data_IF_633100228995
#
_entry.id   IF_633100228995
#
_cell.length_a   1.000
_cell.length_b   1.000
_cell.length_c   1.000
_cell.angle_alpha   90.00
_cell.angle_beta   90.00
_cell.angle_gamma   90.00
#
_symmetry.space_group_name_H-M   'P 1'
#
loop_
_entity.id
_entity.type
_entity.pdbx_description
1 polymer ?
#
# COMPACT_ATOMS: atom_id res chain seq x y z
N UNK A 1 0.04 -8.68 -8.06
CA UNK A 1 -0.09 -8.41 -6.44
C UNK A 1 -1.48 -7.86 -6.50
N UNK A 2 -1.72 -8.27 -4.99
CA UNK A 2 -2.51 -7.52 -4.44
C UNK A 2 -2.04 -6.94 -2.96
N UNK A 3 -3.07 -5.82 -2.59
CA UNK A 3 -2.77 -5.24 -1.38
C UNK A 3 -4.04 -4.61 -0.80
N UNK A 4 -4.12 -5.15 0.38
CA UNK A 4 -5.63 -4.64 0.96
C UNK A 4 -5.72 -3.76 2.35
N UNK A 5 -5.98 -2.41 2.39
CA UNK A 5 -6.49 -2.20 3.59
C UNK A 5 -8.18 -1.96 4.08
N UNK A 6 -8.57 -3.07 4.37
CA UNK A 6 -10.05 -3.07 5.03
C UNK A 6 -10.32 -2.83 6.39
N UNK A 7 -11.29 -2.52 6.33
CA UNK A 7 -11.67 -2.00 8.14
C UNK A 7 -13.31 -2.16 8.03
N UNK A 8 -14.03 -2.06 8.77
CA UNK A 8 -15.48 -2.09 9.27
C UNK A 8 -15.68 -1.35 10.30
N UNK A 9 -16.13 -0.16 9.57
CA UNK A 9 -16.25 1.27 9.99
C UNK A 9 -17.35 1.98 9.83
N UNK A 10 -18.73 1.83 9.97
CA UNK A 10 -19.86 2.62 8.94
C UNK A 10 -19.83 3.71 9.50
N UNK A 11 -19.76 4.12 11.09
CA UNK A 11 -20.03 5.74 11.66
C UNK A 11 -18.71 6.22 11.39
N UNK A 12 -18.68 7.74 11.06
CA UNK A 12 -17.77 8.58 10.28
C UNK A 12 -16.60 8.72 12.16
N UNK A 13 -15.76 8.96 11.86
CA UNK A 13 -15.27 9.32 13.12
C UNK A 13 -15.32 10.87 13.80
N UNK A 14 -15.22 11.56 12.28
CA UNK A 14 -15.06 13.12 12.32
C UNK A 14 -13.51 13.25 11.96
N UNK A 15 -13.58 14.67 11.12
CA UNK A 15 -12.00 14.91 10.93
C UNK A 15 -12.06 15.05 9.67
N UNK A 16 -10.59 15.79 8.59
CA UNK A 16 -10.40 16.06 8.03
C UNK A 16 -10.26 14.84 7.49
N UNK A 17 -10.66 13.53 6.98
CA UNK A 17 -10.29 12.41 6.74
C UNK A 17 -12.26 11.61 5.97
N UNK A 18 -13.22 12.73 6.53
CA UNK A 18 -14.46 12.01 6.66
C UNK A 18 -15.37 13.63 5.98
N UNK A 19 -14.41 14.61 5.70
CA UNK A 19 -14.95 15.97 4.73
C UNK A 19 -15.34 15.53 3.10
N UNK A 20 -16.15 15.60 2.74
CA UNK A 20 -16.57 15.36 0.73
C UNK A 20 -16.09 16.87 0.70
N UNK A 21 -15.00 17.26 1.09
CA UNK A 21 -14.27 18.76 0.20
C UNK A 21 -13.25 18.15 -0.81
N UNK A 22 -13.43 18.76 -1.68
CA UNK A 22 -11.79 18.39 -2.81
C UNK A 22 -10.51 19.21 -2.32
N UNK A 23 -10.20 20.29 -1.40
CA UNK A 23 -9.52 20.84 -0.61
C UNK A 23 -8.92 20.35 0.32
N UNK A 24 -9.43 19.72 1.22
CA UNK A 24 -9.64 18.79 2.31
C UNK A 24 -8.55 17.41 2.05
N UNK A 25 -8.67 16.51 1.21
CA UNK A 25 -8.31 15.71 0.77
C UNK A 25 -8.48 14.28 1.33
N UNK A 26 -9.85 14.60 1.64
CA UNK A 26 -10.31 13.19 2.39
C UNK A 26 -11.11 12.26 2.13
N UNK A 27 -10.99 10.70 2.80
CA UNK A 27 -11.34 9.80 1.90
C UNK A 27 -10.64 8.85 1.94
N UNK A 28 -10.79 7.69 1.58
CA UNK A 28 -9.72 6.01 1.46
C UNK A 28 -8.48 6.50 0.10
N UNK A 29 -8.47 6.95 -0.80
CA UNK A 29 -8.14 7.44 -1.86
C UNK A 29 -6.67 8.23 -1.62
N UNK A 30 -6.97 9.14 -0.42
CA UNK A 30 -5.85 9.93 0.15
C UNK A 30 -5.33 9.75 1.70
N UNK A 31 -6.13 8.53 1.86
CA UNK A 31 -5.82 8.03 3.63
C UNK A 31 -5.48 6.59 3.32
N UNK A 32 -6.03 5.80 2.38
CA UNK A 32 -5.12 4.69 1.95
C UNK A 32 -4.34 4.22 1.17
N UNK A 33 -4.86 4.87 0.20
CA UNK A 33 -3.79 4.39 -1.76
C UNK A 33 -2.37 5.06 -1.41
N UNK A 34 -1.92 6.12 -0.83
CA UNK A 34 -0.52 6.43 -0.63
C UNK A 34 0.02 5.37 -0.54
N UNK A 35 -0.27 4.72 0.80
CA UNK A 35 0.35 3.36 1.59
C UNK A 35 0.17 1.79 0.56
N UNK A 36 -0.76 1.54 -0.36
CA UNK A 36 -1.06 0.30 -0.89
C UNK A 36 -0.30 0.95 -2.20
N UNK A 37 -0.24 1.71 -3.35
CA UNK A 37 0.33 2.31 -4.27
C UNK A 37 2.10 2.12 -3.83
N UNK A 38 1.89 2.94 -2.69
CA UNK A 38 4.04 2.86 -2.71
C UNK A 38 4.77 1.20 -2.69
N UNK A 39 4.15 0.74 -1.54
CA UNK A 39 4.03 -1.03 -1.77
C UNK A 39 3.84 -1.57 -3.48
N UNK A 40 3.17 -1.42 -3.75
CA UNK A 40 2.73 -1.94 -5.30
C UNK A 40 4.11 -0.89 -6.26
N UNK A 41 4.50 0.24 -5.99
CA UNK A 41 5.71 0.60 -6.88
C UNK A 41 6.93 -0.37 -6.80
N UNK A 42 7.40 -0.17 -5.20
CA UNK A 42 8.40 -1.08 -4.75
C UNK A 42 8.31 -2.66 -5.05
N UNK A 43 7.28 -3.16 -5.29
CA UNK A 43 7.27 -4.68 -5.25
C UNK A 43 7.38 -4.91 -6.74
N UNK A 44 6.70 -3.89 -7.40
CA UNK A 44 6.13 -4.87 -8.89
C UNK A 44 7.30 -3.43 -9.97
N UNK A 45 7.76 -2.34 -9.57
CA UNK A 45 8.18 -1.44 -10.40
C UNK A 45 7.19 -0.35 -10.96
N UNK A 46 8.11 0.15 -12.03
CA UNK A 46 7.28 1.35 -12.60
C UNK A 46 5.15 0.87 -12.94
N UNK A 47 4.76 1.99 -12.76
CA UNK A 47 3.26 2.06 -13.08
C UNK A 47 3.18 2.65 -14.73
N UNK A 48 2.94 2.19 -15.71
CA UNK A 48 2.24 2.46 -17.01
C UNK A 48 1.14 2.94 -17.10
N UNK A 49 0.01 2.36 -16.44
CA UNK A 49 -1.39 2.99 -16.67
C UNK A 49 -2.43 2.40 -15.14
N UNK A 50 -2.99 3.10 -15.09
CA UNK A 50 -4.07 3.56 -13.75
C UNK A 50 -5.53 3.56 -14.26
N UNK A 51 -6.13 2.20 -13.50
CA UNK A 51 -7.60 2.46 -13.68
C UNK A 51 -8.40 2.15 -12.40
N UNK A 52 -9.16 3.41 -11.73
CA UNK A 52 -9.50 3.54 -10.51
C UNK A 52 -11.07 3.88 -10.12
N UNK A 53 -11.47 3.21 -9.18
CA UNK A 53 -13.03 3.34 -8.92
C UNK A 53 -13.21 4.11 -6.95
N UNK A 54 -13.39 5.22 -6.83
CA UNK A 54 -13.54 5.54 -5.29
C UNK A 54 -15.13 6.14 -5.78
N UNK A 55 -15.98 5.66 -4.28
CA UNK A 55 -17.00 5.34 -4.23
C UNK A 55 -17.80 5.62 -2.54
N UNK A 56 -18.69 6.53 -2.01
CA UNK A 56 -19.04 6.26 -0.80
C UNK A 56 -19.81 5.66 -0.97
N UNK A 57 -20.02 4.66 0.22
CA UNK A 57 -20.99 3.21 0.32
C UNK A 57 -21.59 3.55 1.62
N UNK A 58 -20.87 4.17 2.39
CA UNK A 58 -21.37 4.05 4.13
C UNK A 58 -23.06 5.37 3.44
N UNK A 59 -24.09 5.47 4.13
CA UNK A 59 -25.26 6.16 3.75
C UNK A 59 -25.26 7.73 4.37
N UNK A 60 -24.24 8.44 5.29
CA UNK A 60 -23.39 9.21 5.78
C UNK A 60 -22.83 9.97 4.68
N UNK A 61 -23.66 11.12 4.09
CA UNK A 61 -22.39 11.76 3.24
C UNK A 61 -21.57 12.10 3.86
N UNK A 62 -20.23 11.48 3.07
CA UNK A 62 -18.83 11.79 3.79
C UNK A 62 -17.98 11.63 1.86
N UNK A 63 -17.04 11.57 2.34
CA UNK A 63 -15.92 11.87 0.68
C UNK A 63 -15.80 10.30 0.84
N UNK A 64 -15.06 9.60 -0.17
CA UNK A 64 -15.02 8.39 -0.42
C UNK A 64 -14.48 7.24 0.33
N UNK A 65 -14.85 6.36 0.98
CA UNK A 65 -15.11 5.34 1.45
C UNK A 65 -14.78 3.74 1.00
N UNK A 66 -14.88 3.60 0.26
CA UNK A 66 -14.48 2.62 -0.90
C UNK A 66 -13.57 2.44 -2.34
N UNK A 67 -12.98 2.01 -2.59
CA UNK A 67 -11.41 2.39 -3.20
C UNK A 67 -11.27 1.19 -4.23
N UNK A 68 -11.43 0.69 -5.36
CA UNK A 68 -10.30 0.21 -6.17
C UNK A 68 -9.31 0.53 -6.96
N UNK A 69 -8.05 0.17 -6.88
CA UNK A 69 -7.22 0.42 -8.15
C UNK A 69 -6.54 -0.75 -9.24
N UNK A 70 -6.61 -0.49 -10.24
CA UNK A 70 -6.05 -1.67 -10.96
C UNK A 70 -4.48 -1.20 -11.48
N UNK A 71 -3.43 -1.33 -11.36
CA UNK A 71 -2.13 -0.40 -11.75
C UNK A 71 -1.72 -1.79 -12.72
N UNK A 72 -0.98 -1.38 -13.98
CA UNK A 72 -0.13 -2.35 -14.86
C UNK A 72 1.08 -1.34 -14.99
N UNK A 73 2.13 -2.21 -14.57
CA UNK A 73 3.45 -2.34 -14.62
C UNK A 73 4.44 -2.45 -15.85
N UNK A 74 5.18 -1.69 -15.69
CA UNK A 74 6.72 -1.92 -17.03
C UNK A 74 6.78 -3.55 -17.44
N UNK A 75 7.20 -4.18 -15.62
CA UNK A 75 6.84 -5.49 -16.07
C UNK A 75 5.98 -6.41 -16.73
N UNK A 76 5.11 -6.03 -16.91
CA UNK A 76 3.96 -6.63 -17.09
C UNK A 76 3.08 -7.33 -16.24
N UNK A 77 3.52 -7.07 -14.67
CA UNK A 77 2.82 -7.10 -13.72
C UNK A 77 1.60 -6.44 -14.02
N UNK A 78 0.56 -7.09 -12.22
CA UNK A 78 -0.66 -6.36 -12.30
C UNK A 78 -0.41 -5.87 -11.16
N UNK A 79 -1.14 -4.93 -10.41
CA UNK A 79 -0.94 -4.54 -9.08
C UNK A 79 -2.78 -4.40 -8.91
N UNK A 80 -3.56 -5.34 -8.17
CA UNK A 80 -5.26 -5.14 -7.71
C UNK A 80 -4.99 -4.59 -5.79
N UNK A 81 -5.72 -2.98 -5.86
CA UNK A 81 -5.36 -2.57 -4.98
C UNK A 81 -6.69 -1.81 -4.23
N UNK A 82 -7.12 -2.50 -2.77
CA UNK A 82 -8.63 -2.77 -2.41
C UNK A 82 -7.80 -1.37 -1.37
N UNK A 83 -9.13 -0.41 -0.73
CA UNK A 83 -9.40 0.60 0.15
C UNK A 83 -10.38 0.27 0.89
N UNK A 84 -10.94 0.05 1.97
CA UNK A 84 -12.58 0.11 1.87
C UNK A 84 -12.63 0.51 3.70
N UNK A 85 -13.36 1.33 4.04
CA UNK A 85 -14.22 1.11 5.36
C UNK A 85 -15.71 0.78 5.61
N UNK A 86 -15.73 -0.10 4.70
CA UNK A 86 -16.66 -1.11 4.71
C UNK A 86 -16.94 -2.39 4.34
N UNK A 87 -15.98 -3.05 4.89
CA UNK A 87 -15.91 -4.61 4.71
C UNK A 87 -15.61 -5.44 5.82
N UNK A 88 -16.72 -6.20 6.36
CA UNK A 88 -16.39 -6.75 7.22
C UNK A 88 -16.10 -8.17 7.58
N UNK A 89 -15.42 -8.82 6.35
CA UNK A 89 -15.02 -9.91 5.96
C UNK A 89 -13.57 -9.71 5.81
N UNK A 90 -12.40 -9.61 6.41
CA UNK A 90 -11.10 -9.33 6.11
C UNK A 90 -10.74 -10.21 5.15
N UNK A 91 -10.46 -9.71 4.07
CA UNK A 91 -9.56 -10.59 3.23
C UNK A 91 -8.05 -10.79 3.54
N UNK A 92 -6.64 -11.41 3.05
CA UNK A 92 -5.40 -11.27 3.02
C UNK A 92 -4.85 -9.78 3.14
N UNK A 93 -4.01 -9.58 3.91
CA UNK A 93 -3.45 -7.71 3.42
C UNK A 93 -2.81 -7.47 2.26
N UNK A 94 -2.08 -9.37 2.02
CA UNK A 94 -1.22 -8.61 0.73
C UNK A 94 -1.40 -10.56 -0.03
N UNK A 95 -0.83 -10.39 -1.29
CA UNK A 95 -1.15 -11.66 -2.10
C UNK A 95 -0.30 -11.53 -3.20
N UNK A 96 0.74 -12.22 -3.36
CA UNK A 96 1.39 -12.20 -4.45
C UNK A 96 1.46 -13.14 -5.47
N UNK A 97 0.85 -13.74 -6.37
CA UNK A 97 1.28 -14.57 -7.49
C UNK A 97 1.43 -14.20 -8.70
N UNK A 98 2.62 -15.41 -9.00
CA UNK A 98 3.29 -15.57 -10.03
C UNK A 98 3.57 -16.91 -11.18
N UNK A 99 4.20 -16.91 -11.92
CA UNK A 99 4.53 -18.60 -13.29
C UNK A 99 5.23 -19.43 -12.12
N UNK A 100 6.31 -19.32 -10.73
CA UNK A 100 6.60 -19.70 -10.08
C UNK A 100 5.98 -20.40 -8.45
N UNK A 101 4.99 -19.74 -8.40
CA UNK A 101 4.29 -20.10 -7.03
C UNK A 101 3.36 -18.61 -6.33
N UNK A 102 3.45 -18.77 -5.37
CA UNK A 102 2.51 -17.05 -5.04
C UNK A 102 2.57 -17.79 -3.46
N UNK A 103 2.70 -16.26 -2.43
CA UNK A 103 2.81 -15.66 -0.93
C UNK A 103 1.50 -15.45 -0.74
N UNK A 104 1.12 -15.28 0.40
CA UNK A 104 0.10 -14.64 0.78
C UNK A 104 0.47 -14.44 2.32
N UNK A 105 -0.06 -12.94 3.05
CA UNK A 105 -0.23 -12.37 4.42
C UNK A 105 -1.10 -12.06 4.59
N UNK A 106 -1.77 -12.59 6.15
CA UNK A 106 -2.86 -12.58 6.68
C UNK A 106 -2.78 -10.75 7.56
N UNK A 107 -2.04 -10.63 7.92
CA UNK A 107 -1.82 -9.69 9.27
C UNK A 107 -1.14 -8.30 8.71
N UNK A 108 -1.79 -7.26 9.37
CA UNK A 108 -0.79 -6.19 9.15
C UNK A 108 0.02 -6.05 10.58
N UNK A 109 1.19 -5.32 9.96
CA UNK A 109 2.01 -5.02 11.12
C UNK A 109 1.55 -4.14 12.48
N UNK A 110 2.15 -4.80 13.79
CA UNK A 110 1.09 -4.94 14.77
C UNK A 110 2.19 -3.31 15.29
N UNK A 111 2.97 -2.46 15.25
CA UNK A 111 3.45 -1.71 15.63
C UNK A 111 2.44 -0.62 15.93
N UNK A 112 1.82 -0.27 15.11
CA UNK A 112 0.61 1.17 14.76
C UNK A 112 -0.68 0.66 16.37
N UNK A 113 -0.54 -0.56 16.54
CA UNK A 113 -1.69 -0.85 17.63
C UNK A 113 -0.81 -1.30 19.08
N UNK A 114 0.78 -1.18 19.03
CA UNK A 114 1.08 -1.09 20.28
C UNK A 114 1.25 0.92 20.70
N UNK A 115 1.80 1.40 19.11
CA UNK A 115 1.62 3.00 19.35
C UNK A 115 0.26 3.45 19.88
N UNK A 116 -0.90 3.15 19.64
CA UNK A 116 -2.40 3.04 20.24
C UNK A 116 -2.43 3.33 21.59
N UNK A 117 -1.79 2.06 22.02
CA UNK A 117 -1.73 1.54 23.33
C UNK A 117 -0.61 2.61 24.85
N UNK A 118 0.04 3.26 23.86
CA UNK A 118 0.78 4.21 24.02
C UNK A 118 2.28 3.56 24.54
N UNK A 119 2.76 2.56 24.01
CA UNK A 119 3.75 1.24 23.96
C UNK A 119 5.23 2.55 23.40
N UNK A 120 6.20 2.45 23.78
CA UNK A 120 7.09 3.00 23.05
C UNK A 120 8.50 2.26 22.69
N UNK A 121 8.76 2.28 21.56
CA UNK A 121 9.62 1.27 21.04
C UNK A 121 10.79 0.86 21.45
N UNK A 122 11.36 -0.18 21.25
CA UNK A 122 11.72 -1.24 22.38
C UNK A 122 12.48 -2.73 21.74
N UNK A 123 13.23 -3.17 22.15
CA UNK A 123 13.65 -4.71 21.73
C UNK A 123 12.63 -5.50 20.53
N UNK A 124 11.26 -5.23 21.54
CA UNK A 124 10.50 -6.16 20.96
C UNK A 124 9.48 -5.56 19.88
N UNK A 125 9.47 -4.37 19.97
CA UNK A 125 8.37 -3.76 19.25
C UNK A 125 7.74 -4.28 18.17
N UNK A 126 8.38 -4.57 16.90
CA UNK A 126 7.67 -4.82 15.95
C UNK A 126 8.18 -6.33 15.82
N UNK A 127 7.75 -7.29 16.80
CA UNK A 127 7.86 -8.66 16.90
C UNK A 127 6.61 -9.22 16.59
N UNK A 128 6.07 -10.10 14.99
CA UNK A 128 4.90 -10.57 15.21
C UNK A 128 4.34 -12.25 15.76
N UNK A 129 3.23 -11.83 16.65
CA UNK A 129 3.03 -13.18 17.36
C UNK A 129 3.54 -14.51 16.26
N UNK A 130 4.02 -15.23 16.98
CA UNK A 130 4.37 -16.75 16.68
C UNK A 130 3.64 -17.53 15.44
N UNK A 131 2.24 -17.00 15.91
CA UNK A 131 1.20 -17.93 14.77
C UNK A 131 0.82 -16.96 13.63
N UNK A 132 1.20 -15.66 13.65
CA UNK A 132 1.43 -15.22 11.98
C UNK A 132 2.58 -15.55 11.41
N UNK A 133 2.21 -16.01 10.30
CA UNK A 133 2.95 -16.44 9.30
C UNK A 133 2.85 -15.60 7.53
N UNK A 134 4.10 -16.29 6.90
CA UNK A 134 3.98 -16.02 5.74
C UNK A 134 3.90 -17.59 4.72
N UNK A 135 2.80 -17.48 4.08
CA UNK A 135 2.22 -18.51 3.28
C UNK A 135 2.99 -18.70 2.02
N UNK A 136 3.35 -20.03 1.74
CA UNK A 136 4.51 -19.78 0.30
C UNK A 136 3.88 -20.96 -0.14
N UNK A 137 3.81 -21.21 -1.55
CA UNK A 137 3.72 -22.12 -2.35
C UNK A 137 4.30 -21.93 -3.45
N UNK A 138 5.44 -22.73 -4.12
CA UNK A 138 6.70 -22.51 -4.40
C UNK A 138 6.52 -23.83 -5.56
N UNK A 139 6.85 -23.45 -6.78
CA UNK A 139 6.85 -24.64 -7.77
C UNK A 139 8.09 -25.38 -8.02
N UNK A 140 8.35 -26.58 -7.88
CA UNK A 140 9.59 -26.81 -8.22
C UNK A 140 9.72 -26.97 -9.95
N UNK A 141 10.95 -27.75 -10.53
CA UNK A 141 11.02 -27.37 -12.21
C UNK A 141 9.77 -28.46 -12.41
N UNK A 142 8.74 -29.15 -12.38
CA UNK A 142 8.25 -30.15 -12.96
C UNK A 142 7.08 -29.85 -12.83
N UNK A 143 6.82 -28.19 -12.05
CA UNK A 143 5.30 -27.40 -12.26
C UNK A 143 4.70 -28.25 -10.85
N UNK A 144 5.23 -28.98 -9.94
CA UNK A 144 4.35 -29.04 -9.04
C UNK A 144 4.73 -28.07 -7.95
N UNK A 145 3.26 -27.92 -6.92
CA UNK A 145 3.20 -27.01 -6.01
C UNK A 145 3.22 -27.77 -4.38
N UNK A 146 5.08 -27.18 -4.11
CA UNK A 146 4.78 -27.38 -2.39
C UNK A 146 4.43 -26.10 -1.39
N UNK A 147 3.99 -26.54 -0.42
CA UNK A 147 3.46 -25.68 0.62
C UNK A 147 4.33 -25.29 1.78
N UNK A 148 4.48 -24.29 1.87
CA UNK A 148 6.04 -24.03 3.10
C UNK A 148 5.00 -22.85 4.28
N UNK A 149 5.82 -22.49 5.54
CA UNK A 149 5.77 -20.92 5.86
C UNK A 149 6.47 -20.28 6.21
N UNK A 150 6.72 -19.29 6.41
CA UNK A 150 7.77 -18.60 6.73
C UNK A 150 7.79 -17.62 7.86
N UNK A 151 8.04 -17.26 9.17
CA UNK A 151 8.18 -16.01 10.06
C UNK A 151 8.63 -14.72 9.44
N UNK A 152 8.02 -13.67 10.08
CA UNK A 152 8.60 -12.19 9.36
C UNK A 152 9.94 -11.53 10.18
N UNK A 153 10.25 -11.15 9.21
CA UNK A 153 11.11 -10.15 9.93
C UNK A 153 10.78 -9.17 11.09
N UNK A 154 11.22 -8.10 12.03
CA UNK A 154 11.25 -7.92 12.66
C UNK A 154 10.73 -6.24 12.47
N UNK A 155 9.88 -5.72 12.40
CA UNK A 155 9.46 -4.59 11.76
C UNK A 155 10.44 -3.52 12.57
N UNK A 156 10.40 -2.52 12.03
CA UNK A 156 10.99 -0.86 12.77
C UNK A 156 11.25 0.23 12.60
N UNK A 157 9.95 0.71 12.68
CA UNK A 157 9.27 1.91 12.39
C UNK A 157 9.96 2.89 13.01
N UNK A 158 11.38 2.66 14.11
CA UNK A 158 11.95 3.92 14.68
C UNK A 158 13.21 3.77 13.57
N UNK A 159 13.50 2.52 12.67
CA UNK A 159 14.21 3.31 11.62
C UNK A 159 14.57 4.40 10.45
N UNK A 160 13.07 4.72 10.69
CA UNK A 160 13.18 5.47 10.16
C UNK A 160 13.50 6.84 10.08
N UNK A 161 13.24 7.43 11.38
CA UNK A 161 13.84 8.24 12.16
C UNK A 161 15.28 8.37 12.30
N UNK A 162 16.02 7.20 12.31
CA UNK A 162 17.67 7.18 12.59
C UNK A 162 18.09 7.60 10.99
N UNK A 163 17.60 7.01 9.95
CA UNK A 163 17.71 7.49 8.90
C UNK A 163 17.90 9.15 8.02
N UNK A 164 16.59 9.89 8.82
CA UNK A 164 16.50 11.32 8.88
C UNK A 164 17.59 11.71 9.10
N UNK A 165 18.40 11.51 10.54
CA UNK A 165 19.17 11.82 11.18
C UNK A 165 20.13 11.65 10.78
N UNK A 166 20.84 10.38 9.93
CA UNK A 166 21.94 10.21 9.38
C UNK A 166 21.78 11.16 8.15
N UNK A 167 20.77 11.55 7.43
CA UNK A 167 20.75 11.98 5.75
C UNK A 167 21.18 13.43 6.40
N UNK A 168 20.85 14.28 7.93
CA UNK A 168 20.94 15.42 8.37
C UNK A 168 22.18 15.88 8.40
N UNK A 169 22.45 14.61 9.33
CA UNK A 169 24.37 14.55 9.89
C UNK A 169 25.54 14.35 8.71
N UNK A 170 25.22 13.28 8.00
CA UNK A 170 25.95 13.08 6.79
C UNK A 170 25.85 12.87 5.33
N UNK A 171 24.66 13.76 5.60
CA UNK A 171 24.25 13.69 3.75
C UNK A 171 23.51 11.86 3.09
N UNK A 172 23.63 10.82 3.95
CA UNK A 172 23.59 9.91 3.20
C UNK A 172 22.10 9.04 2.41
N UNK A 173 22.14 9.45 1.72
CA UNK A 173 20.85 9.24 0.35
C UNK A 173 20.26 8.16 1.75
N UNK A 174 18.88 8.72 1.89
CA UNK A 174 17.60 7.78 2.86
C UNK A 174 16.75 6.35 1.72
N UNK A 175 16.71 5.71 2.52
CA UNK A 175 15.91 4.07 1.50
C UNK A 175 14.43 4.68 0.85
N UNK A 176 13.98 5.60 1.23
CA UNK A 176 12.78 6.66 0.33
C UNK A 176 13.27 7.60 0.02
N UNK A 177 13.76 8.04 -1.23
CA UNK A 177 13.70 9.01 -1.89
C UNK A 177 12.83 9.48 -2.36
N UNK A 178 13.07 11.21 -2.57
CA UNK A 178 12.04 12.33 -3.12
C UNK A 178 11.51 11.75 -4.22
N UNK A 179 12.24 11.12 -5.77
CA UNK A 179 11.93 10.49 -6.75
C UNK A 179 11.06 9.45 -6.50
N UNK A 180 10.68 8.63 -5.37
CA UNK A 180 10.02 7.53 -4.84
C UNK A 180 8.68 8.37 -4.54
N UNK A 181 8.79 9.07 -4.03
CA UNK A 181 8.05 10.08 -3.36
C UNK A 181 6.83 10.81 -4.28
N UNK A 182 7.87 11.31 -5.38
CA UNK A 182 6.94 11.82 -6.47
C UNK A 182 6.51 10.98 -7.50
N UNK A 183 7.23 9.80 -7.44
CA UNK A 183 6.58 8.26 -8.44
C UNK A 183 5.20 8.47 -7.68
N UNK A 184 4.66 7.74 -6.88
CA UNK A 184 3.99 7.64 -5.73
C UNK A 184 2.78 8.56 -5.94
N UNK A 185 3.41 10.15 -6.04
CA UNK A 185 2.29 11.11 -6.02
C UNK A 185 1.57 11.10 -7.13
N UNK A 186 2.81 10.77 -8.50
CA UNK A 186 1.52 10.54 -10.54
C UNK A 186 0.53 9.56 -10.28
N UNK A 187 0.68 8.70 -9.45
CA UNK A 187 -0.26 7.37 -9.81
C UNK A 187 -1.56 7.66 -8.84
N UNK A 188 -0.89 8.31 -7.44
CA UNK A 188 -2.42 9.09 -6.70
C UNK A 188 -3.27 10.09 -8.01
N UNK A 189 -2.29 10.76 -8.35
CA UNK A 189 -3.26 11.56 -9.41
C UNK A 189 -3.43 11.57 -10.60
N UNK A 190 -3.43 10.16 -10.83
CA UNK A 190 -3.60 9.52 -12.23
C UNK A 190 -5.00 8.34 -11.61
N UNK A 191 -4.89 8.23 -10.57
CA UNK A 191 -6.03 7.20 -9.74
C UNK A 191 -7.20 8.57 -9.85
N UNK A 192 -6.89 9.55 -9.28
CA UNK A 192 -8.08 10.50 -8.83
C UNK A 192 -8.47 10.63 -10.22
N UNK A 193 -7.61 10.94 -11.34
CA UNK A 193 -8.30 11.56 -12.71
C UNK A 193 -9.31 10.00 -13.24
N UNK A 194 -8.77 8.87 -12.65
CA UNK A 194 -9.29 7.82 -13.20
C UNK A 194 -10.60 7.89 -12.72
N UNK A 195 -10.79 8.18 -11.14
CA UNK A 195 -12.30 8.24 -10.67
C UNK A 195 -13.03 8.92 -11.14
N UNK A 196 -12.43 10.14 -11.78
CA UNK A 196 -13.48 11.02 -11.68
C UNK A 196 -14.12 10.78 -13.31
N UNK A 197 -13.46 10.61 -14.25
CA UNK A 197 -13.87 10.29 -15.65
C UNK A 197 -13.91 8.99 -15.83
N UNK A 198 -13.90 7.89 -15.28
CA UNK A 198 -14.47 6.42 -15.66
C UNK A 198 -12.88 5.92 -16.82
N UNK A 199 -12.35 6.52 -16.79
CA UNK A 199 -11.21 6.00 -18.24
C UNK A 199 -10.10 5.90 -17.62
N UNK A 200 -9.15 4.71 -18.35
CA UNK A 200 -7.69 3.90 -17.65
C UNK A 200 -6.76 5.53 -18.23
N UNK A 201 -6.04 6.20 -17.26
CA UNK A 201 -5.29 7.04 -17.11
C UNK A 201 -3.85 6.38 -17.21
N UNK A 202 -2.84 6.80 -18.71
CA UNK A 202 -1.69 6.40 -18.83
C UNK A 202 -0.85 7.37 -18.57
N UNK A 203 0.43 6.67 -17.72
CA UNK A 203 1.75 7.44 -16.86
C UNK A 203 2.43 7.39 -17.98
N UNK A 204 2.72 8.70 -18.41
CA UNK A 204 4.25 9.35 -19.36
C UNK A 204 4.90 8.82 -18.71
N UNK A 205 6.46 7.97 -18.82
CA UNK A 205 7.75 8.12 -18.18
C UNK A 205 8.06 9.79 -18.09
N UNK A 206 8.69 9.76 -17.09
CA UNK A 206 9.63 10.84 -16.93
C UNK A 206 10.82 11.18 -18.32
N UNK A 207 10.28 12.03 -19.47
CA UNK A 207 11.81 12.29 -20.33
C UNK A 207 13.15 12.21 -19.56
N UNK A 208 13.82 11.28 -19.78
CA UNK A 208 15.28 10.62 -19.65
C UNK A 208 15.83 11.96 -19.23
N UNK A 209 15.86 12.56 -18.79
CA UNK A 209 17.16 13.70 -18.19
C UNK A 209 18.64 13.26 -18.65
N UNK A 210 19.26 13.08 -19.71
CA UNK A 210 20.31 12.84 -20.61
C UNK A 210 21.03 14.39 -19.38
N UNK A 211 21.39 14.01 -18.39
CA UNK A 211 22.32 14.92 -17.92
C UNK A 211 23.93 14.78 -18.85
N UNK A 212 23.87 16.19 -19.96
CA UNK A 212 24.89 16.39 -20.66
C UNK A 212 26.42 16.82 -19.68
#
# INVERSE_FOLDING_TARGET
>A
FESRLERFRLLPKGGWRDLNDPEALGGVLYDFAPHIVDQAIDLMGPVVSVDAHARTVRETPVSDDDLIILLQHESGGISYLVGSLAVGLPEPRFTLAGTRGALRIKALDTQEDHLKLGEIPGPNWGVEPAESTIEIWASDAGGELSYSTAGFEVGNWPEYYREVLEFLEDFTAPTVTLDQAIATMRVMDAARSSAQSGDNVRLIPPASHQLA
#
